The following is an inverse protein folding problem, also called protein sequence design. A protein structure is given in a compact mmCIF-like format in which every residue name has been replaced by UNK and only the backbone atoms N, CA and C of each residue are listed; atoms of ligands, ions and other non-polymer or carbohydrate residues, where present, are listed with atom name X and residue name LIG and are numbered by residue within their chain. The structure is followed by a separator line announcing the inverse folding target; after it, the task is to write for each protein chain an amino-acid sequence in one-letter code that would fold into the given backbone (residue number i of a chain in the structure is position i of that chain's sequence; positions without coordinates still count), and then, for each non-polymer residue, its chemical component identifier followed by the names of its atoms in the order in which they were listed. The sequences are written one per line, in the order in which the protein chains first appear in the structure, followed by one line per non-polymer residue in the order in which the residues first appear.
data_IF_301818788858
#
_entry.id   IF_301818788858
#
_cell.length_a   1.000
_cell.length_b   1.000
_cell.length_c   1.000
_cell.angle_alpha   90.00
_cell.angle_beta   90.00
_cell.angle_gamma   90.00
#
_symmetry.space_group_name_H-M   'P 1'
#
loop_
_entity.id
_entity.type
_entity.pdbx_description
1 polymer ?
#
# COMPACT_ATOMS: atom_id res chain seq x y z
N UNK A 1 15.55 6.10 6.81
CA UNK A 1 14.32 6.86 7.19
C UNK A 1 14.04 6.14 5.39
N UNK A 2 13.15 6.04 4.52
CA UNK A 2 12.37 6.08 3.06
C UNK A 2 12.29 7.43 3.16
N UNK A 3 12.77 8.31 2.11
CA UNK A 3 12.01 9.36 1.47
C UNK A 3 10.36 8.73 0.95
N UNK A 4 10.09 7.96 0.13
CA UNK A 4 8.82 7.17 -0.24
C UNK A 4 9.38 5.84 -0.90
N UNK A 5 8.41 4.84 -1.10
CA UNK A 5 8.27 3.68 -1.49
C UNK A 5 7.00 3.58 -2.44
N UNK A 6 7.54 2.73 -3.41
CA UNK A 6 6.63 2.78 -4.75
C UNK A 6 6.31 1.77 -5.34
N UNK A 7 5.01 0.78 -5.56
CA UNK A 7 4.93 -0.13 -6.36
C UNK A 7 4.10 0.43 -7.85
N UNK A 8 3.99 -0.90 -8.61
CA UNK A 8 3.48 -1.30 -9.43
C UNK A 8 1.84 -1.17 -9.74
N UNK A 9 1.38 -0.80 -10.41
CA UNK A 9 -0.02 -1.00 -10.92
C UNK A 9 -0.85 -1.09 -12.09
N UNK A 10 -1.31 -2.54 -12.28
CA UNK A 10 -1.97 -1.88 -14.23
C UNK A 10 -3.04 -0.30 -14.01
N UNK A 11 -4.06 -0.45 -12.87
CA UNK A 11 -4.78 0.36 -12.60
C UNK A 11 -5.01 0.87 -10.94
N UNK A 12 -4.04 2.30 -10.91
CA UNK A 12 -4.17 2.67 -9.28
C UNK A 12 -5.33 2.83 -9.11
N UNK A 13 -6.13 3.31 -9.38
CA UNK A 13 -7.70 3.95 -8.87
C UNK A 13 -8.06 2.16 -8.42
N UNK A 14 -8.35 1.06 -9.80
CA UNK A 14 -8.58 0.28 -9.13
C UNK A 14 -7.96 -0.58 -7.83
N UNK A 15 -6.81 -0.26 -7.32
CA UNK A 15 -6.44 -0.85 -6.21
C UNK A 15 -6.62 0.07 -5.02
N UNK A 16 -7.03 1.13 -5.31
CA UNK A 16 -7.52 2.45 -3.83
C UNK A 16 -8.41 1.60 -2.72
N UNK A 17 -9.63 1.21 -3.03
CA UNK A 17 -10.00 0.67 -2.09
C UNK A 17 -9.42 0.14 -1.08
N UNK A 18 -8.52 -1.01 -2.07
CA UNK A 18 -7.52 -2.03 -0.92
C UNK A 18 -6.93 -1.41 0.20
N UNK A 19 -5.73 -0.29 -0.74
CA UNK A 19 -4.83 0.45 -0.12
C UNK A 19 -5.63 1.55 1.15
N UNK A 20 -7.02 2.41 0.86
CA UNK A 20 -7.42 3.13 1.68
C UNK A 20 -7.86 2.09 2.75
N UNK A 21 -8.46 1.38 2.51
CA UNK A 21 -8.75 -0.10 4.07
C UNK A 21 -7.42 0.03 4.90
N UNK A 22 -6.83 -1.01 4.14
CA UNK A 22 -5.45 -1.21 4.48
C UNK A 22 -4.53 -0.03 5.59
N UNK A 23 -4.65 0.86 4.69
CA UNK A 23 -3.44 2.56 5.33
C UNK A 23 -4.28 2.74 6.43
N UNK A 24 -5.91 2.75 6.25
CA UNK A 24 -7.08 3.34 7.09
C UNK A 24 -6.86 2.75 8.27
N UNK A 25 -6.67 1.53 8.39
CA UNK A 25 -6.38 0.63 9.68
C UNK A 25 -5.29 1.41 10.23
N UNK A 26 -4.02 1.83 9.65
CA UNK A 26 -2.92 2.57 10.33
C UNK A 26 -2.72 3.68 10.60
N UNK A 27 -4.45 4.38 10.49
CA UNK A 27 -4.39 5.86 10.80
C UNK A 27 -4.04 6.83 9.30
N UNK A 28 -3.84 6.49 8.19
CA UNK A 28 -3.72 7.12 7.31
C UNK A 28 -4.95 7.64 6.83
N UNK A 29 -4.95 9.12 6.20
CA UNK A 29 -5.99 9.50 4.84
C UNK A 29 -6.12 8.79 4.09
N UNK A 30 -7.69 8.83 3.24
CA UNK A 30 -7.17 8.05 2.08
C UNK A 30 -6.64 8.65 0.91
N UNK A 31 -5.91 7.63 0.13
CA UNK A 31 -5.04 7.49 -0.70
C UNK A 31 -5.73 9.09 -1.65
N UNK A 32 -5.00 10.01 -2.33
CA UNK A 32 -4.74 10.86 -3.39
C UNK A 32 -4.73 10.62 -4.77
N UNK A 33 -4.94 10.56 -5.87
CA UNK A 33 -4.53 10.38 -7.29
C UNK A 33 -4.44 11.88 -7.31
N UNK A 34 -2.76 11.73 -8.07
CA UNK A 34 -2.41 13.58 -9.03
C UNK A 34 -2.90 13.49 -10.26
N UNK A 35 -2.23 14.90 -10.45
CA UNK A 35 -2.27 14.58 -11.83
C UNK A 35 -1.88 13.32 -13.22
N UNK A 36 -0.90 12.63 -12.95
CA UNK A 36 -0.20 11.79 -13.27
C UNK A 36 -0.40 10.63 -13.22
N UNK A 37 -2.19 10.72 -12.54
CA UNK A 37 -2.88 9.17 -12.53
C UNK A 37 -1.86 8.38 -11.40
N UNK A 38 -1.07 8.86 -10.33
CA UNK A 38 -0.49 8.27 -9.60
C UNK A 38 -1.61 8.28 -8.17
N UNK A 39 -1.61 6.72 -7.39
CA UNK A 39 -2.18 7.41 -6.20
C UNK A 39 -1.47 6.94 -4.96
N UNK A 40 -1.44 8.25 -4.22
CA UNK A 40 0.00 8.73 -3.31
C UNK A 40 -1.25 8.76 -1.95
N UNK A 41 -0.08 8.01 -0.73
CA UNK A 41 -0.56 8.29 0.97
C UNK A 41 0.63 9.09 1.47
N UNK A 42 0.14 9.76 2.34
CA UNK A 42 0.61 10.75 3.22
C UNK A 42 0.62 10.22 4.22
N UNK A 43 1.83 9.43 5.17
CA UNK A 43 1.56 9.05 6.62
C UNK A 43 2.32 8.69 7.25
N UNK A 44 2.86 9.35 8.74
CA UNK A 44 3.76 9.78 9.47
C UNK A 44 5.40 10.00 9.24
N UNK A 45 5.13 10.93 8.00
CA UNK A 45 6.64 11.33 7.46
C UNK A 45 6.97 10.53 6.43
N UNK A 46 6.53 9.95 5.92
CA UNK A 46 6.26 8.82 4.66
C UNK A 46 5.75 8.99 3.71
N UNK A 47 5.84 8.76 2.28
CA UNK A 47 4.98 8.55 1.40
C UNK A 47 5.15 6.70 0.53
N UNK A 48 3.72 6.83 0.53
CA UNK A 48 3.80 5.66 -0.27
C UNK A 48 3.03 5.74 -1.45
N UNK A 49 3.22 5.60 -2.71
CA UNK A 49 2.90 5.56 -4.12
C UNK A 49 2.60 4.31 -4.65
N UNK A 50 1.33 4.57 -5.37
CA UNK A 50 1.02 3.02 -6.50
C UNK A 50 0.60 4.20 -7.73
N UNK A 51 1.77 3.91 -8.32
CA UNK A 51 1.77 3.88 -10.03
C UNK A 51 1.42 3.30 -11.24
N UNK A 52 0.99 3.47 -12.18
CA UNK A 52 1.50 2.53 -13.50
C UNK A 52 3.04 2.67 -13.79
N UNK A 53 3.73 1.35 -14.20
CA UNK A 53 5.20 1.55 -14.48
C UNK A 53 5.38 2.14 -15.69
N UNK A 54 6.30 3.34 -15.60
CA UNK A 54 7.04 4.18 -16.10
C UNK A 54 7.60 3.89 -17.89
N UNK A 55 7.79 2.75 -17.76
CA UNK A 55 8.58 1.73 -19.07
C UNK A 55 7.16 1.74 -20.01
N UNK A 56 6.15 1.57 -19.41
CA UNK A 56 4.73 0.90 -20.26
C UNK A 56 4.82 -0.40 -19.88
N UNK A 57 5.41 -0.99 -19.69
CA UNK A 57 5.34 -2.36 -19.59
C UNK A 57 4.19 -2.84 -18.45
N UNK A 58 3.57 -3.97 -18.06
CA UNK A 58 2.84 -4.65 -17.31
C UNK A 58 3.29 -4.55 -16.06
N UNK A 59 2.34 -3.60 -15.02
CA UNK A 59 2.91 -4.48 -13.07
C UNK A 59 3.42 -6.05 -13.17
N UNK A 60 4.32 -6.18 -12.50
CA UNK A 60 4.78 -7.52 -11.98
C UNK A 60 5.31 -7.30 -9.94
N UNK A 61 5.22 -8.21 -9.72
CA UNK A 61 5.31 -8.17 -7.90
C UNK A 61 6.93 -8.21 -8.31
N UNK A 62 7.37 -7.96 -7.01
CA UNK A 62 8.51 -8.34 -6.92
C UNK A 62 9.07 -9.74 -6.35
N UNK A 63 9.48 -10.64 -6.54
CA UNK A 63 10.08 -11.59 -6.13
C UNK A 63 11.13 -11.72 -4.59
N UNK A 64 10.25 -11.79 -3.76
CA UNK A 64 10.88 -11.91 -2.16
C UNK A 64 11.05 -10.55 -1.98
N UNK A 65 9.90 -9.41 -2.41
CA UNK A 65 9.89 -8.42 -2.09
C UNK A 65 8.48 -7.94 -1.35
N UNK A 66 9.16 -7.22 -0.19
CA UNK A 66 7.94 -6.51 1.16
C UNK A 66 8.00 -5.49 1.65
N UNK A 67 6.89 -4.95 1.57
CA UNK A 67 6.68 -3.79 1.62
C UNK A 67 5.66 -3.57 3.56
N UNK A 68 6.57 -3.68 4.44
CA UNK A 68 6.16 -3.47 5.82
C UNK A 68 5.70 -2.43 6.18
N UNK A 69 4.84 -1.76 6.92
CA UNK A 69 4.37 -0.87 7.28
C UNK A 69 4.29 -0.46 8.16
N UNK A 70 4.32 0.17 9.58
CA UNK A 70 4.35 -0.17 11.04
C UNK A 70 2.90 0.39 11.57
N UNK A 71 3.01 -0.41 12.57
CA UNK A 71 1.58 -0.28 13.54
C UNK A 71 2.14 -0.17 14.52
N UNK A 72 1.46 0.74 15.55
CA UNK A 72 1.02 0.96 16.66
C UNK A 72 1.25 0.28 17.91
N UNK A 73 0.08 -0.71 16.96
CA UNK A 73 -0.23 -2.05 18.22
C UNK A 73 -0.49 -3.33 17.25
N UNK A 74 -1.05 -4.50 18.06
CA UNK A 74 -1.15 -5.48 17.31
C UNK A 74 -2.45 -5.49 16.31
N UNK A 75 -3.13 -5.44 17.25
CA UNK A 75 -4.62 -4.57 16.47
C UNK A 75 -4.81 -3.84 15.28
N UNK A 76 -3.58 -2.88 15.11
CA UNK A 76 -3.41 -2.45 13.96
C UNK A 76 -2.86 -3.09 12.83
N UNK A 77 -2.47 -3.98 13.11
CA UNK A 77 -1.74 -4.99 12.08
C UNK A 77 -3.25 -6.40 11.87
N UNK A 78 -4.09 -6.62 12.07
CA UNK A 78 -4.97 -7.23 12.23
C UNK A 78 -5.37 -7.53 10.68
N UNK A 79 -5.47 -8.95 9.86
CA UNK A 79 -5.42 -9.43 9.04
C UNK A 79 -7.04 -8.97 8.52
N UNK A 80 -7.95 -8.61 9.19
CA UNK A 80 -9.32 -8.52 9.44
C UNK A 80 -10.27 -6.84 8.41
N UNK A 81 -9.09 -6.21 8.86
CA UNK A 81 -8.90 -4.76 8.02
C UNK A 81 -8.59 -4.29 7.11
N UNK A 82 -7.88 -5.56 6.23
CA UNK A 82 -6.75 -5.08 4.57
C UNK A 82 -8.00 -6.07 4.31
N UNK A 83 -8.47 -5.43 2.91
CA UNK A 83 -9.35 -5.91 1.95
C UNK A 83 -8.70 -7.10 1.23
N UNK A 84 -7.36 -7.64 1.13
CA UNK A 84 -7.40 -8.72 0.89
C UNK A 84 -7.06 -9.95 1.13
N UNK A 85 -6.38 -10.81 0.32
CA UNK A 85 -6.71 -12.38 0.87
C UNK A 85 -4.84 -12.53 1.52
N UNK A 86 -4.81 -13.06 2.43
CA UNK A 86 -3.59 -13.87 3.31
C UNK A 86 -2.61 -14.67 2.59
N UNK A 87 -1.73 -14.25 2.25
CA UNK A 87 -0.57 -15.65 1.68
C UNK A 87 0.06 -15.62 2.42
N UNK A 88 0.52 -15.04 4.13
CA UNK A 88 1.23 -15.82 5.03
C UNK A 88 0.03 -15.94 6.46
N UNK A 89 1.24 -16.38 6.89
CA UNK A 89 0.17 -16.63 8.98
C UNK A 89 0.26 -15.42 9.12
N UNK A 90 -1.07 -15.36 10.61
CA UNK A 90 -1.10 -14.09 10.72
C UNK A 90 -0.22 -13.25 12.12
N UNK A 91 -0.46 -12.07 12.21
CA UNK A 91 0.84 -11.22 13.16
C UNK A 91 1.22 -12.06 14.11
N UNK A 92 2.05 -12.29 14.52
CA UNK A 92 2.39 -12.65 16.11
C UNK A 92 2.23 -14.22 16.22
N UNK A 93 2.51 -15.14 14.96
CA UNK A 93 2.62 -16.51 14.87
C UNK A 93 4.02 -16.75 15.22
#
# INVERSE_FOLDING_TARGET
MFSHVMLGADDPAAVKPFYDATLGALGAQPGMIDDKGRLVYMHSGGIFIVSKPIDGEPACHANGGTVGFAAASPEQASPEQAGGTTCEDPPGV
#
